data_IF_025658275743
#
_entry.id   IF_025658275743
#
_cell.length_a   1.000
_cell.length_b   1.000
_cell.length_c   1.000
_cell.angle_alpha   90.00
_cell.angle_beta   90.00
_cell.angle_gamma   90.00
#
_symmetry.space_group_name_H-M   'P 1'
#
loop_
_entity.id
_entity.type
_entity.pdbx_description
1 polymer ?
#
# COMPACT_ATOMS: atom_id res chain seq x y z
N UNK A 1 3.79 -25.63 -4.13
CA UNK A 1 2.27 -25.58 -4.30
C UNK A 1 2.29 -24.48 -3.74
N UNK A 2 1.30 -23.99 -5.04
CA UNK A 2 0.54 -22.36 -4.28
C UNK A 2 -0.77 -22.92 -3.40
N UNK A 3 0.27 -21.71 -1.89
CA UNK A 3 -0.59 -21.97 -0.72
C UNK A 3 -2.51 -21.63 -0.59
N UNK A 4 -2.81 -20.92 -1.99
CA UNK A 4 -4.27 -21.35 -2.25
C UNK A 4 -5.09 -22.61 -2.58
N UNK A 5 -4.24 -23.11 -3.09
CA UNK A 5 -4.61 -24.70 -3.46
C UNK A 5 -4.66 -25.44 -2.58
N UNK A 6 -3.61 -25.64 -1.77
CA UNK A 6 -3.72 -26.36 -0.77
C UNK A 6 -5.18 -26.25 0.53
N UNK A 7 -5.16 -24.64 0.96
CA UNK A 7 -6.57 -24.67 1.72
C UNK A 7 -7.93 -24.89 0.92
N UNK A 8 -7.90 -24.92 -0.25
CA UNK A 8 -9.14 -25.05 -1.08
C UNK A 8 -9.48 -26.75 -1.56
N UNK A 9 -8.34 -27.62 -1.18
CA UNK A 9 -8.61 -29.01 -1.22
C UNK A 9 -8.71 -29.59 0.16
N UNK A 10 -8.12 -28.83 1.09
CA UNK A 10 -8.31 -29.38 2.59
C UNK A 10 -10.03 -28.90 3.30
N UNK A 11 -10.59 -27.63 2.46
CA UNK A 11 -11.58 -27.61 2.67
C UNK A 11 -12.59 -28.09 1.77
N UNK A 12 -12.57 -28.65 0.90
CA UNK A 12 -13.22 -29.41 -0.23
C UNK A 12 -13.74 -31.17 0.47
N UNK A 13 -12.52 -31.66 1.32
CA UNK A 13 -12.29 -32.98 1.72
C UNK A 13 -13.18 -32.56 2.94
N UNK A 14 -13.50 -31.79 3.31
CA UNK A 14 -14.02 -31.31 4.50
C UNK A 14 -15.48 -31.44 4.46
N UNK A 15 -15.94 -31.43 3.33
CA UNK A 15 -17.08 -30.90 2.93
C UNK A 15 -17.73 -31.40 2.26
N UNK A 16 -16.51 -32.95 1.47
CA UNK A 16 -17.00 -34.15 1.03
C UNK A 16 -17.40 -34.89 2.32
N UNK A 17 -17.00 -34.85 3.61
CA UNK A 17 -17.37 -35.88 4.74
C UNK A 17 -18.21 -35.08 5.28
N UNK A 18 -18.99 -33.78 5.17
CA UNK A 18 -20.16 -33.56 5.54
C UNK A 18 -21.25 -33.99 4.78
N UNK A 19 -21.07 -34.35 3.44
CA UNK A 19 -21.97 -34.68 2.40
C UNK A 19 -22.06 -35.83 2.64
N UNK A 20 -21.20 -36.35 3.19
CA UNK A 20 -21.34 -38.24 2.99
C UNK A 20 -21.94 -38.83 4.54
N UNK A 21 -21.54 -37.57 5.24
CA UNK A 21 -22.16 -37.48 6.72
C UNK A 21 -24.03 -37.58 6.55
N UNK A 22 -24.00 -36.85 6.03
CA UNK A 22 -25.74 -36.30 5.71
C UNK A 22 -26.15 -37.33 4.59
N UNK A 23 -25.49 -38.11 3.27
CA UNK A 23 -25.50 -39.06 2.82
C UNK A 23 -26.21 -40.15 3.70
N UNK A 24 -25.36 -40.81 4.80
CA UNK A 24 -25.78 -42.32 5.64
C UNK A 24 -26.42 -41.93 6.52
N UNK A 25 -26.50 -40.75 6.96
CA UNK A 25 -27.36 -39.93 7.96
C UNK A 25 -29.33 -40.28 6.92
N UNK A 26 -29.25 -40.19 6.06
CA UNK A 26 -31.07 -39.62 5.20
C UNK A 26 -30.83 -41.34 4.73
N UNK A 27 -29.55 -41.95 4.63
CA UNK A 27 -29.91 -43.64 4.39
C UNK A 27 -30.11 -44.53 5.51
N UNK A 28 -29.72 -43.62 6.74
CA UNK A 28 -30.24 -44.58 8.21
C UNK A 28 -31.66 -43.77 8.94
N UNK A 29 -32.13 -43.37 8.00
CA UNK A 29 -33.74 -42.36 8.09
C UNK A 29 -34.62 -43.69 8.55
N UNK A 30 -34.69 -45.00 8.48
CA UNK A 30 -35.62 -45.85 8.84
C UNK A 30 -35.25 -46.44 10.26
N UNK A 31 -33.79 -46.18 10.50
CA UNK A 31 -33.21 -47.01 11.69
C UNK A 31 -33.56 -45.52 12.97
N UNK A 32 -33.72 -44.12 12.47
CA UNK A 32 -33.65 -43.08 13.16
C UNK A 32 -35.01 -42.87 14.41
N UNK A 33 -35.72 -43.47 14.23
CA UNK A 33 -37.53 -42.89 15.19
C UNK A 33 -36.64 -43.63 16.54
N UNK A 34 -35.62 -44.71 17.11
CA UNK A 34 -35.23 -44.80 17.93
C UNK A 34 -33.75 -43.71 18.76
N UNK A 35 -33.71 -42.52 18.04
CA UNK A 35 -32.52 -41.87 18.79
C UNK A 35 -33.07 -40.14 18.76
N UNK A 36 -33.53 -40.01 20.00
CA UNK A 36 -34.11 -39.19 20.88
C UNK A 36 -33.35 -38.02 20.68
N UNK A 37 -32.11 -37.45 19.97
CA UNK A 37 -31.52 -36.26 20.05
C UNK A 37 -30.96 -36.36 18.39
N UNK A 38 -31.68 -36.74 17.54
CA UNK A 38 -31.60 -36.92 15.83
C UNK A 38 -30.70 -35.44 15.32
N UNK A 39 -31.22 -34.07 15.70
CA UNK A 39 -31.22 -32.88 15.46
C UNK A 39 -29.97 -32.63 16.29
N UNK A 40 -29.18 -32.43 17.06
CA UNK A 40 -28.15 -32.11 17.93
C UNK A 40 -26.71 -33.15 17.54
N UNK A 41 -26.84 -34.71 16.67
CA UNK A 41 -26.28 -34.73 15.87
C UNK A 41 -25.58 -34.02 14.68
N UNK A 42 -26.89 -33.42 14.34
CA UNK A 42 -27.12 -33.28 12.50
C UNK A 42 -26.00 -31.94 12.64
N UNK A 43 -26.92 -31.06 13.92
CA UNK A 43 -26.18 -29.69 14.22
C UNK A 43 -24.61 -29.50 14.40
N UNK A 44 -24.04 -30.60 15.49
CA UNK A 44 -22.91 -30.51 15.68
C UNK A 44 -21.97 -31.25 14.55
N UNK A 45 -22.65 -31.87 13.77
CA UNK A 45 -21.96 -32.48 12.23
C UNK A 45 -21.82 -31.17 11.35
N UNK A 46 -22.54 -30.43 11.32
CA UNK A 46 -22.73 -29.24 10.92
C UNK A 46 -21.51 -28.35 11.15
N UNK A 47 -21.26 -28.05 12.62
CA UNK A 47 -20.53 -27.14 13.36
C UNK A 47 -19.50 -27.65 13.11
N UNK A 48 -18.95 -28.86 13.17
CA UNK A 48 -17.55 -29.40 13.40
C UNK A 48 -16.79 -29.61 11.50
N UNK A 49 -17.67 -29.67 10.58
CA UNK A 49 -17.27 -30.51 9.62
C UNK A 49 -17.69 -28.86 8.68
N UNK A 50 -19.01 -28.88 8.39
CA UNK A 50 -19.47 -27.68 7.51
C UNK A 50 -19.00 -26.84 7.42
N UNK A 51 -19.12 -25.81 8.96
CA UNK A 51 -18.52 -24.29 8.98
C UNK A 51 -16.89 -24.23 8.48
N UNK A 52 -15.49 -24.95 9.41
CA UNK A 52 -14.70 -24.90 8.71
C UNK A 52 -14.40 -25.27 7.52
N UNK A 53 -15.15 -26.13 6.57
CA UNK A 53 -15.04 -26.86 5.53
C UNK A 53 -15.54 -25.48 4.19
N UNK A 54 -16.46 -24.75 4.95
CA UNK A 54 -17.08 -23.58 3.55
C UNK A 54 -16.25 -22.18 4.15
N UNK A 55 -15.71 -22.19 5.38
CA UNK A 55 -14.58 -20.90 5.30
C UNK A 55 -13.19 -22.12 4.75
N UNK A 56 -12.97 -22.08 5.08
CA UNK A 56 -11.31 -22.80 3.92
C UNK A 56 -11.28 -22.84 2.56
N UNK A 57 -12.78 -23.18 2.32
CA UNK A 57 -12.88 -23.58 1.13
C UNK A 57 -12.84 -21.85 -0.17
N UNK A 58 -13.89 -20.75 0.99
CA UNK A 58 -13.89 -19.38 0.34
C UNK A 58 -12.33 -18.92 0.69
N UNK A 59 -11.74 -19.11 2.23
CA UNK A 59 -10.32 -18.84 2.20
C UNK A 59 -9.44 -18.83 1.04
N UNK A 60 -9.62 -20.02 0.85
CA UNK A 60 -8.90 -20.41 -0.21
C UNK A 60 -8.74 -20.09 -1.90
N UNK A 61 -10.05 -19.48 -2.24
CA UNK A 61 -10.70 -19.39 -2.68
C UNK A 61 -10.12 -17.66 -3.29
N UNK A 62 -10.30 -16.61 -2.02
CA UNK A 62 -9.20 -15.71 -1.78
C UNK A 62 -8.28 -15.31 -1.94
N UNK A 63 -7.29 -16.09 -1.47
CA UNK A 63 -6.40 -16.18 -1.57
C UNK A 63 -5.57 -16.27 -3.03
N UNK A 64 -6.35 -16.96 -3.99
CA UNK A 64 -5.59 -17.33 -5.22
C UNK A 64 -6.01 -15.80 -6.00
N UNK A 65 -7.01 -15.15 -5.47
CA UNK A 65 -7.90 -14.05 -6.36
C UNK A 65 -6.62 -13.15 -6.02
N UNK A 66 -6.28 -13.11 -4.60
CA UNK A 66 -5.71 -12.09 -4.24
C UNK A 66 -3.59 -12.12 -4.71
N UNK A 67 -3.66 -13.26 -4.68
CA UNK A 67 -2.32 -13.44 -5.34
C UNK A 67 -1.99 -13.21 -6.40
N UNK A 68 -3.40 -13.46 -7.47
CA UNK A 68 -3.51 -12.88 -8.91
C UNK A 68 -3.18 -11.50 -8.97
N UNK A 69 -3.99 -10.53 -8.24
CA UNK A 69 -4.39 -9.26 -8.34
C UNK A 69 -3.23 -8.88 -7.63
N UNK A 70 -1.72 -9.14 -6.87
CA UNK A 70 -0.45 -8.40 -6.21
C UNK A 70 0.19 -8.88 -7.65
N UNK A 71 0.12 -10.04 -8.35
CA UNK A 71 0.69 -10.26 -9.41
C UNK A 71 0.85 -8.71 -10.61
N UNK A 72 -0.57 -8.84 -10.68
CA UNK A 72 -0.92 -8.06 -12.14
C UNK A 72 -0.84 -6.69 -11.20
N UNK A 73 -0.72 -6.08 -9.99
CA UNK A 73 -0.29 -4.82 -9.63
C UNK A 73 1.33 -5.01 -9.71
N UNK A 74 2.15 -5.94 -9.38
CA UNK A 74 3.69 -5.79 -9.66
C UNK A 74 4.09 -5.51 -11.16
N UNK A 75 2.87 -5.96 -12.06
CA UNK A 75 3.53 -5.70 -13.51
C UNK A 75 3.09 -4.25 -13.89
N UNK A 76 2.26 -3.63 -13.35
CA UNK A 76 2.37 -2.37 -13.50
C UNK A 76 3.08 -1.63 -12.82
N UNK A 77 4.37 -2.06 -12.11
CA UNK A 77 5.16 -1.33 -11.70
C UNK A 77 4.74 -0.69 -10.22
N UNK A 78 3.32 -1.24 -9.79
CA UNK A 78 3.01 -0.47 -8.56
C UNK A 78 3.83 -1.59 -7.48
N UNK A 79 4.84 -0.68 -6.66
CA UNK A 79 5.59 -0.92 -5.74
C UNK A 79 4.31 -1.27 -4.38
N UNK A 80 4.24 -2.77 -4.20
CA UNK A 80 3.28 -3.17 -2.77
C UNK A 80 4.40 -3.09 -1.76
N UNK A 81 4.32 -2.22 -0.71
CA UNK A 81 4.63 -2.34 0.63
C UNK A 81 4.98 -3.71 1.04
N UNK A 82 5.99 -3.94 1.47
CA UNK A 82 6.80 -5.60 2.18
C UNK A 82 6.06 -6.03 3.29
N UNK A 83 5.17 -6.77 3.67
CA UNK A 83 4.68 -7.24 5.03
C UNK A 83 5.76 -7.56 5.46
N UNK A 84 5.98 -6.50 6.70
CA UNK A 84 7.35 -6.89 8.20
C UNK A 84 6.59 -8.34 8.33
N UNK A 85 7.15 -9.65 8.15
CA UNK A 85 7.02 -10.73 9.09
C UNK A 85 6.79 -10.26 10.52
N UNK A 86 7.44 -9.66 11.25
CA UNK A 86 7.32 -9.39 12.58
C UNK A 86 6.78 -7.93 13.18
N UNK A 87 5.22 -8.01 12.24
CA UNK A 87 4.57 -6.96 12.96
C UNK A 87 3.43 -7.30 14.38
N UNK A 88 3.46 -6.96 15.61
CA UNK A 88 2.08 -7.31 16.57
C UNK A 88 1.03 -7.86 16.19
N UNK A 89 0.25 -7.24 14.72
CA UNK A 89 -0.74 -8.27 14.46
C UNK A 89 -0.45 -9.57 14.10
N UNK A 90 0.83 -10.03 13.26
CA UNK A 90 1.04 -11.34 13.54
C UNK A 90 1.33 -11.91 14.30
N UNK A 91 1.50 -11.52 15.72
CA UNK A 91 1.45 -12.35 16.91
C UNK A 91 0.12 -12.34 17.59
N UNK A 92 -0.65 -11.67 17.37
CA UNK A 92 -1.99 -11.58 17.76
C UNK A 92 -2.65 -12.70 17.14
N UNK A 93 -2.66 -12.58 15.85
CA UNK A 93 -3.18 -13.49 15.03
C UNK A 93 -2.86 -14.56 15.40
N UNK A 94 -1.62 -14.91 15.48
CA UNK A 94 -1.03 -16.50 15.46
C UNK A 94 -1.51 -17.27 16.97
N UNK A 95 -1.63 -16.23 18.01
CA UNK A 95 -2.37 -16.31 19.68
C UNK A 95 -3.95 -16.67 19.43
N UNK A 96 -4.28 -16.06 18.83
CA UNK A 96 -5.46 -16.04 18.36
C UNK A 96 -5.93 -17.85 17.58
N UNK A 97 -5.54 -17.79 16.45
CA UNK A 97 -5.19 -19.20 15.75
C UNK A 97 -5.01 -20.42 16.93
N UNK A 98 -3.88 -20.12 17.75
CA UNK A 98 -3.40 -20.76 18.65
C UNK A 98 -4.86 -21.44 19.83
N UNK A 99 -5.52 -20.35 20.14
CA UNK A 99 -7.05 -20.62 20.70
C UNK A 99 -8.18 -20.97 20.54
N UNK A 100 -8.20 -20.62 18.96
CA UNK A 100 -9.27 -21.61 18.29
C UNK A 100 -8.85 -22.96 18.12
N UNK A 101 -7.88 -23.24 18.00
CA UNK A 101 -7.35 -24.84 17.87
C UNK A 101 -7.65 -25.42 18.84
N UNK A 102 -6.96 -25.10 19.96
CA UNK A 102 -7.07 -25.66 21.28
C UNK A 102 -8.24 -26.09 21.56
N UNK A 103 -9.31 -25.13 21.24
CA UNK A 103 -10.78 -24.90 21.35
C UNK A 103 -11.12 -26.44 20.64
N UNK A 104 -11.04 -26.14 19.30
CA UNK A 104 -11.17 -27.39 18.47
C UNK A 104 -10.76 -28.91 18.80
N UNK A 105 -9.62 -28.61 19.06
CA UNK A 105 -8.93 -29.91 20.03
C UNK A 105 -9.78 -30.62 20.92
N UNK A 106 -9.84 -30.04 21.68
CA UNK A 106 -10.73 -29.95 23.01
C UNK A 106 -12.21 -30.42 22.69
N UNK A 107 -13.13 -29.88 21.67
CA UNK A 107 -14.47 -30.83 20.90
C UNK A 107 -14.11 -31.96 20.41
N UNK A 108 -12.85 -32.15 19.55
CA UNK A 108 -12.58 -33.31 18.55
C UNK A 108 -12.10 -34.45 20.34
N UNK A 109 -11.40 -34.37 20.72
CA UNK A 109 -11.04 -35.05 21.96
C UNK A 109 -12.52 -35.68 22.60
N UNK A 110 -13.23 -34.87 23.53
CA UNK A 110 -15.08 -35.11 23.53
C UNK A 110 -15.65 -36.04 22.68
N UNK A 111 -15.61 -35.38 21.59
CA UNK A 111 -15.98 -36.36 20.49
C UNK A 111 -15.87 -37.68 20.29
N UNK A 112 -14.71 -38.11 20.93
CA UNK A 112 -13.81 -39.29 20.97
C UNK A 112 -14.53 -40.46 22.11
N UNK A 113 -14.93 -39.66 23.23
CA UNK A 113 -15.45 -40.39 24.18
C UNK A 113 -17.19 -39.95 24.51
N UNK A 114 -17.56 -39.99 23.85
CA UNK A 114 -18.93 -39.15 23.29
C UNK A 114 -20.14 -41.11 24.01
N UNK A 115 -20.08 -40.67 24.93
CA UNK A 115 -20.68 -42.05 25.89
C UNK A 115 -22.30 -41.61 26.77
N UNK A 116 -21.88 -40.76 27.31
CA UNK A 116 -23.07 -39.65 28.03
C UNK A 116 -22.36 -38.82 28.64
N UNK A 117 -23.29 -37.56 29.02
CA UNK A 117 -23.30 -36.63 30.43
C UNK A 117 -23.45 -35.59 29.85
N UNK A 118 -24.36 -34.83 30.08
CA UNK A 118 -25.35 -33.78 30.05
C UNK A 118 -24.52 -32.39 31.15
N UNK A 119 -24.00 -33.00 31.52
CA UNK A 119 -23.08 -32.20 32.92
C UNK A 119 -22.22 -31.35 31.90
N UNK A 120 -21.17 -32.09 30.67
CA UNK A 120 -20.22 -31.96 30.27
C UNK A 120 -20.14 -30.91 29.26
N UNK A 121 -21.71 -30.80 28.84
CA UNK A 121 -21.55 -29.94 27.73
C UNK A 121 -21.72 -28.52 28.67
N UNK A 122 -22.36 -27.98 29.89
CA UNK A 122 -21.86 -26.28 30.04
C UNK A 122 -20.68 -26.50 30.26
N UNK A 123 -19.97 -27.34 30.97
CA UNK A 123 -18.30 -26.91 31.17
C UNK A 123 -17.54 -26.64 29.35
N UNK A 124 -17.94 -27.24 28.33
CA UNK A 124 -18.23 -27.03 26.92
C UNK A 124 -18.06 -25.87 26.61
N UNK A 125 -19.74 -25.47 26.81
CA UNK A 125 -20.16 -24.32 26.87
C UNK A 125 -19.60 -23.05 26.85
N UNK A 126 -18.82 -23.30 28.80
CA UNK A 126 -18.43 -22.29 29.51
C UNK A 126 -16.35 -22.19 28.69
N UNK A 127 -16.31 -23.26 28.26
CA UNK A 127 -15.08 -23.09 27.62
C UNK A 127 -14.48 -22.52 26.41
N UNK A 128 -15.70 -22.77 25.83
CA UNK A 128 -16.02 -21.76 24.15
C UNK A 128 -16.02 -20.41 24.35
N UNK A 129 -16.81 -20.33 25.75
CA UNK A 129 -17.29 -18.93 25.68
C UNK A 129 -15.19 -18.09 26.17
N UNK A 130 -15.39 -18.82 26.81
CA UNK A 130 -14.06 -18.45 27.79
C UNK A 130 -12.38 -18.47 26.97
N UNK A 131 -12.39 -19.17 26.16
CA UNK A 131 -11.07 -19.15 24.73
C UNK A 131 -11.34 -18.75 23.95
N UNK A 132 -12.63 -19.38 23.13
CA UNK A 132 -12.57 -19.05 22.02
C UNK A 132 -13.56 -17.87 21.27
N UNK A 133 -14.17 -17.00 22.10
CA UNK A 133 -14.32 -15.65 21.88
C UNK A 133 -12.82 -14.99 21.60
N UNK A 134 -12.58 -14.64 23.21
CA UNK A 134 -11.22 -13.94 22.85
C UNK A 134 -10.24 -14.42 21.84
N UNK A 135 -10.13 -15.92 21.11
CA UNK A 135 -9.45 -15.87 20.30
C UNK A 135 -10.13 -15.50 19.03
N UNK A 136 -11.52 -15.62 18.63
CA UNK A 136 -12.02 -14.86 17.86
C UNK A 136 -11.37 -13.74 17.73
N UNK A 137 -11.99 -12.46 18.80
CA UNK A 137 -11.56 -10.88 19.03
C UNK A 137 -10.38 -10.97 18.82
N UNK A 138 -9.20 -11.64 18.73
CA UNK A 138 -7.87 -11.33 18.56
C UNK A 138 -7.21 -11.62 17.40
N UNK A 139 -8.03 -12.79 16.16
CA UNK A 139 -7.98 -12.78 15.02
C UNK A 139 -8.39 -11.54 14.26
N UNK A 140 -10.13 -11.08 15.04
CA UNK A 140 -10.41 -9.71 14.10
C UNK A 140 -10.33 -8.69 14.71
N UNK A 141 -9.15 -8.18 15.78
CA UNK A 141 -8.60 -7.23 16.52
C UNK A 141 -6.95 -6.94 15.37
N UNK A 142 -6.30 -7.80 14.83
CA UNK A 142 -5.78 -8.41 14.12
C UNK A 142 -5.40 -8.24 12.80
N UNK A 143 -7.22 -8.46 12.46
CA UNK A 143 -7.27 -7.44 10.84
C UNK A 143 -7.78 -6.29 10.77
N UNK A 144 -8.35 -5.77 12.11
CA UNK A 144 -8.32 -3.99 11.68
C UNK A 144 -7.13 -3.58 12.00
N UNK A 145 -6.20 -3.70 12.89
CA UNK A 145 -4.95 -3.35 13.08
C UNK A 145 -3.95 -3.61 11.80
N UNK A 146 -3.95 -4.37 11.16
CA UNK A 146 -3.47 -4.92 9.52
C UNK A 146 -4.00 -3.81 8.23
N UNK A 147 -5.51 -3.71 8.47
CA UNK A 147 -5.92 -2.58 7.88
C UNK A 147 -5.86 -0.75 7.90
N UNK A 148 -5.57 -0.52 9.11
CA UNK A 148 -4.75 0.67 9.77
C UNK A 148 -3.81 0.96 9.22
N UNK A 149 -2.86 -0.13 9.39
CA UNK A 149 -1.00 -0.01 9.34
C UNK A 149 -0.93 0.10 7.47
N UNK A 150 -1.69 -0.79 7.30
CA UNK A 150 -1.71 -0.64 5.37
C UNK A 150 -2.38 0.55 4.46
N UNK A 151 -3.33 1.53 5.02
CA UNK A 151 -3.56 2.43 4.88
C UNK A 151 -2.50 3.27 4.92
N UNK A 152 -1.86 3.78 6.05
CA UNK A 152 -0.44 4.40 6.44
C UNK A 152 0.54 4.03 5.62
N UNK A 153 0.42 2.97 5.18
CA UNK A 153 1.63 2.59 4.45
C UNK A 153 1.13 3.43 2.82
N UNK A 154 0.47 3.31 2.30
CA UNK A 154 -0.20 3.51 0.89
C UNK A 154 0.06 4.88 1.28
N UNK A 155 -0.13 5.52 2.11
CA UNK A 155 -0.18 7.36 2.47
C UNK A 155 1.41 7.47 2.36
N UNK A 156 1.69 7.25 3.08
CA UNK A 156 3.67 7.32 3.01
C UNK A 156 4.24 7.26 1.74
N UNK A 157 3.69 5.89 1.13
CA UNK A 157 4.26 5.65 -0.19
C UNK A 157 3.96 6.76 -1.37
N UNK A 158 2.56 7.02 -1.46
CA UNK A 158 2.59 8.14 -2.22
C UNK A 158 2.96 9.83 -1.76
N UNK A 159 3.33 9.56 -0.83
CA UNK A 159 4.34 10.79 -0.47
C UNK A 159 5.75 10.95 -0.82
N UNK A 160 6.12 9.66 -0.60
CA UNK A 160 7.33 9.49 -1.16
C UNK A 160 7.30 9.75 -2.76
N UNK A 161 6.84 8.90 -3.31
CA UNK A 161 6.74 8.68 -4.51
C UNK A 161 6.06 10.25 -5.06
N UNK A 162 5.67 11.28 -4.51
CA UNK A 162 5.42 12.82 -4.78
C UNK A 162 6.66 13.35 -4.43
N UNK A 163 7.11 13.40 -3.74
CA UNK A 163 8.54 13.71 -3.16
C UNK A 163 9.58 13.47 -4.72
N UNK A 164 9.89 12.51 -4.85
CA UNK A 164 10.35 12.11 -5.51
C UNK A 164 9.83 12.31 -7.14
N UNK A 165 8.91 12.45 -7.42
CA UNK A 165 8.47 13.68 -8.86
C UNK A 165 8.79 14.90 -8.82
N UNK A 166 8.60 15.34 -7.85
CA UNK A 166 8.65 16.84 -7.46
C UNK A 166 10.65 17.09 -7.64
N UNK A 167 11.84 16.10 -7.26
CA UNK A 167 12.83 16.02 -7.30
C UNK A 167 13.11 16.21 -8.45
N UNK A 168 12.62 15.17 -9.21
CA UNK A 168 13.08 15.29 -10.80
C UNK A 168 12.85 16.40 -11.81
N UNK A 169 11.85 16.66 -11.19
CA UNK A 169 11.54 18.32 -12.08
C UNK A 169 12.14 19.37 -11.70
N UNK A 170 12.25 19.06 -10.58
CA UNK A 170 13.46 20.68 -9.82
C UNK A 170 14.72 20.38 -10.69
N UNK A 171 15.44 19.10 -10.56
CA UNK A 171 16.85 19.00 -11.63
C UNK A 171 16.62 18.71 -12.62
N UNK A 172 15.65 18.45 -13.57
CA UNK A 172 15.19 19.06 -14.80
C UNK A 172 15.44 20.24 -15.06
N UNK A 173 14.56 21.54 -14.44
CA UNK A 173 14.73 22.67 -14.39
C UNK A 173 16.33 23.40 -14.07
N UNK A 174 17.21 22.75 -13.77
CA UNK A 174 18.53 23.46 -13.40
C UNK A 174 19.51 23.49 -14.23
N UNK A 175 19.23 22.06 -15.09
CA UNK A 175 19.88 21.76 -16.30
C UNK A 175 19.53 22.58 -17.30
N UNK A 176 18.61 23.53 -17.70
CA UNK A 176 17.57 23.68 -18.67
C UNK A 176 18.92 25.38 -18.65
N UNK A 177 18.89 26.50 -17.51
CA UNK A 177 19.83 27.41 -17.85
C UNK A 177 20.61 27.38 -18.22
N UNK A 178 21.64 27.14 -18.83
CA UNK A 178 22.88 27.30 -20.22
C UNK A 178 22.43 28.07 -21.32
N UNK A 179 20.91 27.91 -21.70
CA UNK A 179 21.19 28.58 -23.27
C UNK A 179 20.84 30.21 -22.71
N UNK A 180 20.03 30.58 -21.93
CA UNK A 180 19.37 31.70 -21.34
C UNK A 180 20.75 32.21 -20.34
N UNK A 181 21.65 31.44 -20.04
CA UNK A 181 22.55 32.24 -19.65
C UNK A 181 23.65 33.00 -21.02
N UNK A 182 24.02 32.11 -21.88
CA UNK A 182 25.03 32.10 -23.32
C UNK A 182 23.87 33.18 -24.11
N UNK A 183 22.66 33.23 -24.12
CA UNK A 183 21.97 34.54 -24.50
C UNK A 183 22.22 35.97 -23.99
N UNK A 184 22.24 35.80 -22.84
CA UNK A 184 22.00 37.07 -22.37
C UNK A 184 23.79 37.40 -22.44
N UNK A 185 24.64 36.80 -22.26
CA UNK A 185 26.31 37.47 -22.32
C UNK A 185 26.66 37.28 -23.62
N UNK A 186 25.57 36.85 -24.71
CA UNK A 186 25.69 37.69 -26.46
C UNK A 186 25.11 38.90 -26.49
N UNK A 187 24.10 39.65 -25.75
CA UNK A 187 23.40 40.73 -25.95
C UNK A 187 24.41 41.92 -25.51
N UNK A 188 25.35 40.92 -24.52
CA UNK A 188 26.27 42.40 -23.80
C UNK A 188 27.25 43.05 -25.10
N UNK A 189 27.95 42.20 -25.67
CA UNK A 189 28.51 42.40 -26.21
C UNK A 189 29.00 42.79 -27.28
N UNK A 190 27.56 43.87 -27.68
CA UNK A 190 26.96 44.87 -29.33
C UNK A 190 26.49 45.38 -29.48
N UNK A 191 27.18 46.41 -28.23
CA UNK A 191 26.33 47.83 -28.41
C UNK A 191 26.60 48.84 -29.29
N UNK A 192 26.05 49.17 -30.25
CA UNK A 192 26.07 50.30 -31.55
C UNK A 192 26.86 51.02 -30.30
N UNK A 193 27.66 51.91 -30.79
CA UNK A 193 28.50 53.28 -30.12
C UNK A 193 27.57 54.10 -30.31
N UNK A 194 27.04 55.22 -29.81
CA UNK A 194 25.66 56.38 -30.06
C UNK A 194 26.61 57.47 -30.14
N UNK A 195 26.85 58.78 -30.97
CA UNK A 195 27.16 60.02 -31.03
C UNK A 195 27.26 60.44 -29.28
N UNK A 196 27.99 60.75 -28.59
CA UNK A 196 27.89 61.67 -26.91
C UNK A 196 28.02 63.07 -27.51
N UNK A 197 27.46 63.77 -26.82
CA UNK A 197 27.91 64.93 -26.23
C UNK A 197 28.86 65.04 -25.29
N UNK A 198 30.26 66.27 -25.65
CA UNK A 198 30.84 66.49 -24.28
C UNK A 198 31.00 67.77 -24.58
N UNK A 199 31.51 68.37 -22.93
CA UNK A 199 31.51 69.85 -22.53
C UNK A 199 33.50 70.15 -23.15
N UNK A 200 33.30 71.01 -24.18
CA UNK A 200 34.80 71.96 -24.58
C UNK A 200 34.96 72.22 -23.12
N UNK A 201 36.63 72.05 -23.42
CA UNK A 201 37.51 72.50 -21.58
C UNK A 201 38.32 73.59 -22.12
N UNK A 202 37.74 74.47 -23.26
CA UNK A 202 38.14 75.49 -23.43
C UNK A 202 37.21 76.49 -23.11
N UNK A 203 35.73 76.45 -23.61
CA UNK A 203 34.96 77.26 -23.56
C UNK A 203 33.29 77.02 -22.71
N UNK A 204 33.44 75.97 -21.93
CA UNK A 204 32.21 75.12 -21.99
C UNK A 204 31.68 74.65 -22.79
N UNK A 205 31.49 75.02 -23.73
CA UNK A 205 30.43 74.94 -25.21
C UNK A 205 29.94 73.39 -25.44
N UNK A 206 28.88 72.46 -25.30
CA UNK A 206 28.44 71.57 -25.89
C UNK A 206 28.16 71.36 -27.13
N UNK A 207 29.49 69.79 -27.78
CA UNK A 207 29.98 69.31 -28.40
C UNK A 207 29.57 68.09 -29.29
N UNK A 208 28.53 68.09 -30.00
CA UNK A 208 28.37 66.50 -30.37
C UNK A 208 29.43 66.03 -31.03
N UNK A 209 29.92 65.07 -31.14
CA UNK A 209 31.32 64.05 -31.08
C UNK A 209 30.26 62.57 -31.90
N UNK A 210 30.90 62.50 -32.81
CA UNK A 210 31.09 60.75 -33.70
C UNK A 210 32.07 60.30 -33.24
N UNK A 211 31.66 59.19 -32.31
CA UNK A 211 32.64 57.77 -32.40
C UNK A 211 33.77 57.71 -33.24
N UNK A 212 35.30 57.46 -32.96
CA UNK A 212 36.30 57.47 -33.62
C UNK A 212 36.81 58.86 -34.29
N UNK A 213 35.64 60.33 -34.15
CA UNK A 213 36.34 61.00 -34.54
C UNK A 213 36.52 62.47 -33.70
N UNK A 214 37.50 63.46 -34.24
CA UNK A 214 37.44 64.98 -33.90
C UNK A 214 36.87 65.74 -34.32
N UNK A 215 36.40 66.63 -33.56
CA UNK A 215 35.51 67.75 -33.68
C UNK A 215 36.38 69.20 -33.42
N UNK A 216 36.06 70.12 -33.69
CA UNK A 216 36.65 71.08 -33.39
C UNK A 216 35.09 72.12 -32.70
N UNK A 217 35.62 72.68 -31.50
CA UNK A 217 34.43 73.68 -30.80
C UNK A 217 34.07 75.44 -31.98
N UNK A 218 32.85 75.12 -32.19
CA UNK A 218 32.80 76.62 -32.99
C UNK A 218 33.33 78.06 -32.44
N UNK A 219 33.14 77.72 -30.93
CA UNK A 219 33.47 79.05 -30.18
C UNK A 219 34.97 79.16 -30.02
N UNK A 220 35.91 78.69 -29.51
CA UNK A 220 37.18 78.46 -29.24
C UNK A 220 38.18 77.79 -30.27
N UNK A 221 37.88 77.00 -31.62
CA UNK A 221 38.35 76.31 -31.94
C UNK A 221 39.21 74.84 -31.54
N UNK A 222 39.12 74.47 -30.40
CA UNK A 222 39.46 73.30 -29.89
C UNK A 222 38.98 72.31 -30.33
N UNK A 223 40.36 71.20 -30.34
CA UNK A 223 39.80 69.68 -30.83
C UNK A 223 38.62 69.24 -29.68
N UNK A 224 38.11 68.46 -29.88
CA UNK A 224 37.49 67.31 -29.16
C UNK A 224 37.29 66.25 -29.54
N UNK A 225 37.71 65.00 -29.03
CA UNK A 225 37.94 63.82 -29.55
C UNK A 225 36.51 62.79 -28.35
N UNK A 226 36.30 62.03 -29.37
CA UNK A 226 34.75 61.12 -28.48
C UNK A 226 35.50 60.37 -27.01
N UNK A 227 36.48 60.41 -26.81
CA UNK A 227 37.17 59.91 -25.47
C UNK A 227 37.15 60.29 -24.08
N UNK A 228 37.74 61.81 -24.57
CA UNK A 228 37.85 63.21 -23.62
C UNK A 228 36.63 63.50 -22.89
N UNK A 229 37.31 62.57 -21.09
CA UNK A 229 36.60 62.26 -19.79
C UNK A 229 37.74 63.38 -19.36
#
# INVERSE_FOLDING_TARGET
MKKGSFLKVVGGIFLFFQISFILSFLLNLSQLHEIEDWSGKLLYSIFVFGIPGICLFRKGKQRRTKAEIELQLRQRGILLPAKKLWRASNFMRGLGWMMMLFVELVLLGNMMIWSDMQDEVEMLFVFVLLLGVPGALLVWASTKLDRSADEKAMVEQYRVQLVNEMTDLAEWDDNFKPYERAAANSAAANKPMLPKVVDCTGCGAQIKVQPDSVAACEYCGSMMAYDAV
#
